data_IF_831094402152
#
_entry.id   IF_831094402152
#
_cell.length_a   1.000
_cell.length_b   1.000
_cell.length_c   1.000
_cell.angle_alpha   90.00
_cell.angle_beta   90.00
_cell.angle_gamma   90.00
#
_symmetry.space_group_name_H-M   'P 1'
#
loop_
_entity.id
_entity.type
_entity.pdbx_description
1 polymer ?
#
# COMPACT_ATOMS: atom_id res chain seq x y z
N UNK A 1 22.56 -17.46 35.13
CA UNK A 1 22.48 -17.37 33.63
C UNK A 1 21.91 -17.83 32.37
N UNK A 2 22.19 -18.91 32.07
CA UNK A 2 21.82 -19.96 30.45
C UNK A 2 20.48 -20.66 31.62
N UNK A 3 19.66 -20.67 32.55
CA UNK A 3 18.32 -21.17 32.66
C UNK A 3 17.28 -20.13 32.18
N UNK A 4 18.02 -18.80 32.93
CA UNK A 4 17.00 -17.62 32.10
C UNK A 4 16.97 -17.12 30.66
N UNK A 5 17.77 -17.55 30.04
CA UNK A 5 17.96 -17.52 28.77
C UNK A 5 16.73 -18.76 28.01
N UNK A 6 17.41 -19.94 28.80
CA UNK A 6 16.38 -20.71 27.95
C UNK A 6 14.64 -20.56 28.50
N UNK A 7 14.44 -19.71 29.49
CA UNK A 7 12.84 -19.62 29.42
C UNK A 7 12.28 -18.43 28.63
N UNK A 8 13.37 -17.72 28.68
CA UNK A 8 13.29 -16.69 27.08
C UNK A 8 13.08 -17.57 25.95
N UNK A 9 13.71 -18.18 25.67
CA UNK A 9 13.63 -19.49 24.48
C UNK A 9 12.27 -20.00 24.22
N UNK A 10 11.52 -20.76 25.54
CA UNK A 10 10.33 -21.43 25.82
C UNK A 10 9.10 -20.31 25.29
N UNK A 11 9.35 -19.16 25.88
CA UNK A 11 8.61 -18.19 26.22
C UNK A 11 8.25 -17.61 24.36
N UNK A 12 9.62 -17.05 23.76
CA UNK A 12 9.26 -16.71 22.41
C UNK A 12 8.97 -17.35 21.46
N UNK A 13 9.21 -19.16 22.17
CA UNK A 13 8.60 -20.16 20.85
C UNK A 13 7.28 -20.30 21.15
N UNK A 14 6.44 -20.19 22.37
CA UNK A 14 4.99 -20.18 22.30
C UNK A 14 4.43 -18.99 22.26
N UNK A 15 4.81 -17.50 22.47
CA UNK A 15 4.41 -16.22 21.88
C UNK A 15 4.75 -16.09 19.94
N UNK A 16 5.24 -16.83 19.68
CA UNK A 16 5.80 -16.61 18.18
C UNK A 16 4.58 -17.73 17.48
N UNK A 17 4.18 -18.71 18.07
CA UNK A 17 3.40 -19.58 17.81
C UNK A 17 1.57 -18.55 17.95
N UNK A 18 1.43 -18.03 18.90
CA UNK A 18 0.51 -17.64 19.49
C UNK A 18 0.15 -16.37 17.99
N UNK A 19 1.18 -15.82 17.53
CA UNK A 19 1.51 -14.21 16.68
C UNK A 19 0.90 -14.82 15.46
N UNK A 20 1.64 -16.28 15.17
CA UNK A 20 1.01 -17.23 13.70
C UNK A 20 -0.28 -17.02 13.73
N UNK A 21 -1.19 -17.65 14.59
CA UNK A 21 -2.48 -17.65 14.70
C UNK A 21 -2.95 -16.78 14.62
N UNK A 22 -2.32 -15.46 15.37
CA UNK A 22 -3.57 -14.15 15.20
C UNK A 22 -3.42 -13.73 13.98
N UNK A 23 -2.35 -14.01 13.08
CA UNK A 23 -1.81 -13.80 11.46
C UNK A 23 -2.70 -14.12 10.81
N UNK A 24 -3.28 -15.31 11.01
CA UNK A 24 -3.55 -16.53 10.57
C UNK A 24 -5.69 -16.13 10.72
N UNK A 25 -5.96 -15.56 11.98
CA UNK A 25 -7.05 -14.54 11.92
C UNK A 25 -6.97 -13.54 10.96
N UNK A 26 -6.63 -13.07 11.41
CA UNK A 26 -6.80 -11.38 10.52
C UNK A 26 -6.63 -11.30 8.99
N UNK A 27 -5.48 -12.73 8.68
CA UNK A 27 -5.57 -12.79 7.15
C UNK A 27 -6.96 -13.41 6.58
N UNK A 28 -7.49 -14.90 7.84
CA UNK A 28 -9.17 -15.21 7.31
C UNK A 28 -10.06 -13.69 7.33
N UNK A 29 -10.22 -12.83 8.45
CA UNK A 29 -11.14 -12.06 8.10
C UNK A 29 -11.11 -11.28 6.87
N UNK A 30 -9.98 -10.92 6.28
CA UNK A 30 -9.21 -10.19 5.51
C UNK A 30 -10.12 -10.91 3.93
N UNK A 31 -9.72 -12.20 4.16
CA UNK A 31 -10.28 -12.94 2.95
C UNK A 31 -11.70 -13.13 2.86
N UNK A 32 -12.26 -12.80 3.75
CA UNK A 32 -13.87 -13.11 4.05
C UNK A 32 -14.31 -11.62 3.20
N UNK A 33 -13.96 -10.64 3.60
CA UNK A 33 -14.15 -9.44 3.28
C UNK A 33 -14.00 -8.91 1.97
N UNK A 34 -12.52 -9.45 1.19
CA UNK A 34 -11.81 -9.48 0.06
C UNK A 34 -13.27 -10.33 -1.02
N UNK A 35 -13.62 -11.45 -0.64
CA UNK A 35 -15.26 -12.36 -1.49
C UNK A 35 -16.12 -10.83 -1.06
N UNK A 36 -16.62 -10.78 -0.20
CA UNK A 36 -17.84 -10.02 0.17
C UNK A 36 -17.68 -8.07 -1.16
N UNK A 37 -16.29 -7.90 -0.92
CA UNK A 37 -15.86 -6.69 -2.35
C UNK A 37 -16.08 -7.30 -3.34
N UNK A 38 -15.62 -8.11 -3.66
CA UNK A 38 -15.80 -9.06 -5.76
C UNK A 38 -17.60 -9.55 -5.73
N UNK A 39 -18.48 -9.43 -4.32
CA UNK A 39 -20.09 -9.75 -4.96
C UNK A 39 -19.82 -8.35 -4.60
N UNK A 40 -19.61 -7.33 -4.79
CA UNK A 40 -19.92 -5.70 -5.01
C UNK A 40 -20.56 -5.83 -3.34
N UNK A 41 -20.50 -6.22 -2.58
CA UNK A 41 -21.05 -5.68 -0.76
C UNK A 41 -19.98 -5.17 0.10
N UNK A 42 -20.22 -4.21 0.49
CA UNK A 42 -19.30 -3.57 1.68
C UNK A 42 -18.67 -4.24 2.64
N UNK A 43 -17.80 -4.10 2.54
CA UNK A 43 -16.94 -4.82 4.10
C UNK A 43 -17.32 -4.63 5.14
N UNK A 44 -17.50 -6.14 5.82
CA UNK A 44 -18.60 -6.35 7.53
C UNK A 44 -17.09 -6.56 8.48
N UNK A 45 -15.60 -6.93 7.97
CA UNK A 45 -15.37 -7.12 9.44
C UNK A 45 -13.90 -6.27 9.49
N UNK A 46 -13.63 -5.38 8.73
CA UNK A 46 -12.06 -4.26 8.62
C UNK A 46 -12.23 -4.09 9.85
N UNK A 47 -13.14 -3.58 10.65
CA UNK A 47 -12.28 -3.32 12.08
C UNK A 47 -12.13 -4.27 12.89
N UNK A 48 -12.30 -5.41 12.76
CA UNK A 48 -11.76 -6.40 13.07
C UNK A 48 -10.33 -6.83 12.54
N UNK A 49 -10.18 -6.89 11.46
CA UNK A 49 -9.19 -6.82 10.42
C UNK A 49 -7.95 -5.79 11.03
N UNK A 50 -8.25 -4.93 11.27
CA UNK A 50 -7.46 -3.95 11.87
C UNK A 50 -6.83 -4.39 13.00
N UNK A 51 -7.64 -3.87 13.96
CA UNK A 51 -7.47 -4.81 15.65
C UNK A 51 -6.71 -5.65 15.60
N UNK A 52 -6.65 -6.70 15.13
CA UNK A 52 -5.82 -8.20 15.06
C UNK A 52 -4.56 -8.09 14.29
N UNK A 53 -4.42 -6.83 13.47
CA UNK A 53 -2.97 -6.55 12.93
C UNK A 53 -2.40 -5.62 13.44
N UNK A 54 -3.02 -5.31 14.54
CA UNK A 54 -2.64 -3.74 15.72
C UNK A 54 -1.74 -5.04 16.65
N UNK A 55 -2.92 -5.51 17.39
CA UNK A 55 -2.11 -6.58 18.15
C UNK A 55 -1.20 -7.83 17.39
N UNK A 56 -1.03 -8.18 16.24
CA UNK A 56 0.14 -8.50 15.89
C UNK A 56 1.49 -7.92 15.82
N UNK A 57 1.57 -6.61 15.83
CA UNK A 57 2.19 -5.63 15.30
C UNK A 57 2.99 -5.80 16.71
N UNK A 58 1.78 -5.47 17.74
CA UNK A 58 2.45 -5.22 19.69
C UNK A 58 3.30 -6.84 19.45
N UNK A 59 2.84 -8.25 19.32
CA UNK A 59 3.27 -9.36 19.87
C UNK A 59 4.60 -9.52 19.04
N UNK A 60 4.70 -8.58 17.74
CA UNK A 60 5.76 -9.24 16.94
C UNK A 60 7.35 -8.24 17.56
N UNK A 61 7.05 -6.66 18.22
CA UNK A 61 7.91 -5.90 18.93
C UNK A 61 8.29 -6.76 20.18
N UNK A 62 7.23 -7.44 20.76
CA UNK A 62 8.18 -8.30 22.03
C UNK A 62 8.59 -9.17 21.45
N UNK A 63 8.30 -9.63 20.53
CA UNK A 63 9.54 -11.24 19.89
C UNK A 63 10.33 -10.67 19.48
N UNK A 64 11.04 -9.73 19.25
CA UNK A 64 12.29 -9.05 18.78
C UNK A 64 12.87 -8.30 19.76
N UNK A 65 12.24 -7.89 21.05
CA UNK A 65 12.74 -7.56 22.26
C UNK A 65 13.37 -8.75 23.10
N UNK A 66 12.47 -10.03 23.10
CA UNK A 66 12.94 -11.10 23.59
C UNK A 66 14.01 -12.18 22.59
N UNK A 67 14.15 -11.94 21.25
CA UNK A 67 15.86 -12.03 20.59
C UNK A 67 16.63 -11.31 21.10
N UNK A 68 16.70 -10.17 20.94
CA UNK A 68 17.69 -9.59 21.03
C UNK A 68 17.65 -9.77 22.76
N UNK A 69 17.28 -10.08 23.51
CA UNK A 69 17.63 -10.67 24.47
C UNK A 69 18.54 -11.58 24.80
N UNK A 70 18.14 -12.65 23.79
CA UNK A 70 18.72 -13.81 23.22
C UNK A 70 20.51 -13.70 23.27
N UNK A 71 20.38 -12.38 21.69
CA UNK A 71 21.22 -12.18 21.50
C UNK A 71 22.40 -11.51 22.11
N UNK A 72 22.29 -10.33 22.93
CA UNK A 72 22.72 -9.93 24.42
C UNK A 72 23.51 -11.25 25.30
N UNK A 73 22.47 -12.12 25.31
CA UNK A 73 23.12 -13.39 25.94
C UNK A 73 23.71 -13.85 25.76
N UNK A 74 24.23 -14.11 23.70
CA UNK A 74 25.00 -14.57 22.96
C UNK A 74 24.31 -16.56 23.22
N UNK A 75 22.93 -16.28 22.73
CA UNK A 75 22.39 -18.02 23.07
C UNK A 75 22.50 -18.45 21.54
N UNK A 76 22.90 -19.27 21.68
CA UNK A 76 22.96 -20.46 20.41
C UNK A 76 21.77 -20.07 19.82
N UNK A 77 20.54 -20.05 19.75
CA UNK A 77 19.57 -19.76 19.29
C UNK A 77 18.70 -18.94 18.54
N UNK A 78 19.51 -17.40 19.46
CA UNK A 78 18.93 -15.94 18.81
C UNK A 78 18.72 -15.80 17.28
N UNK A 79 20.03 -16.23 16.29
CA UNK A 79 20.15 -16.29 14.87
C UNK A 79 18.46 -17.37 14.76
N UNK A 80 18.17 -18.20 14.91
CA UNK A 80 16.97 -18.88 14.69
C UNK A 80 16.21 -18.21 14.66
N UNK A 81 15.59 -17.72 15.93
CA UNK A 81 14.43 -17.20 16.84
C UNK A 81 14.29 -15.99 15.89
N UNK A 82 15.38 -15.16 15.32
CA UNK A 82 15.34 -14.00 14.84
C UNK A 82 14.56 -14.05 13.25
N UNK A 83 14.86 -15.36 12.74
CA UNK A 83 14.68 -15.06 11.65
C UNK A 83 13.16 -16.28 11.49
N UNK A 84 13.15 -16.52 12.72
CA UNK A 84 11.61 -17.32 12.38
C UNK A 84 10.43 -15.56 12.89
N UNK A 85 10.65 -14.98 14.27
CA UNK A 85 10.36 -13.66 14.03
C UNK A 85 10.39 -12.55 13.18
N UNK A 86 11.13 -12.78 11.94
CA UNK A 86 11.14 -11.86 10.79
C UNK A 86 9.99 -12.04 9.85
N UNK A 87 10.24 -13.34 9.69
CA UNK A 87 8.80 -14.16 9.00
C UNK A 87 7.79 -13.68 9.16
N UNK A 88 7.09 -13.66 10.31
CA UNK A 88 6.15 -12.82 10.93
C UNK A 88 6.22 -11.50 10.62
N UNK A 89 6.82 -10.82 10.76
CA UNK A 89 7.27 -9.65 10.37
C UNK A 89 6.97 -8.91 9.10
N UNK A 90 7.39 -9.60 8.13
CA UNK A 90 6.92 -9.75 6.48
C UNK A 90 5.62 -10.42 6.18
N UNK A 91 5.39 -10.96 7.01
CA UNK A 91 4.05 -11.74 6.74
C UNK A 91 2.78 -10.67 7.36
N UNK A 92 2.92 -10.36 8.56
CA UNK A 92 2.26 -8.97 8.84
C UNK A 92 2.09 -7.82 7.76
N UNK A 93 3.58 -7.72 6.99
CA UNK A 93 3.37 -6.18 5.93
C UNK A 93 2.45 -6.66 4.64
N UNK A 94 2.80 -7.76 4.62
CA UNK A 94 2.06 -8.37 3.40
C UNK A 94 0.37 -8.36 4.01
N UNK A 95 -0.18 -8.61 5.02
CA UNK A 95 -1.06 -8.29 5.11
C UNK A 95 -1.90 -7.46 5.31
N UNK A 96 -1.15 -6.15 5.79
CA UNK A 96 -1.51 -4.66 5.83
C UNK A 96 -1.36 -4.25 4.38
N UNK A 97 -0.09 -4.26 4.14
CA UNK A 97 -0.32 -3.98 2.31
C UNK A 97 -1.89 -4.76 1.78
N UNK A 98 -1.94 -5.97 1.76
CA UNK A 98 -3.06 -5.82 0.97
C UNK A 98 -3.88 -5.15 1.66
N UNK A 99 -4.60 -5.49 2.89
CA UNK A 99 -5.31 -4.73 3.41
C UNK A 99 -5.85 -3.34 3.16
N UNK A 100 -4.59 -2.37 2.88
CA UNK A 100 -4.70 -0.63 2.29
C UNK A 100 -5.62 -1.05 1.17
N UNK A 101 -4.68 -1.69 0.54
CA UNK A 101 -5.02 -1.73 -1.04
C UNK A 101 -6.54 -1.95 -1.45
N UNK A 102 -6.88 -2.88 -0.44
CA UNK A 102 -8.23 -3.55 -0.65
C UNK A 102 -9.51 -2.62 -0.25
N UNK A 103 -9.17 -3.05 0.89
CA UNK A 103 -10.04 -2.20 1.56
C UNK A 103 -9.79 -0.62 2.42
N UNK A 104 -8.76 -0.03 2.46
CA UNK A 104 -9.01 1.70 2.69
C UNK A 104 -8.41 2.13 1.98
N UNK A 105 -8.15 1.89 0.55
CA UNK A 105 -7.84 2.74 -1.03
C UNK A 105 -8.87 2.15 -2.28
N UNK A 106 -9.37 1.53 -1.25
CA UNK A 106 -10.88 0.66 -2.18
C UNK A 106 -10.44 1.01 -3.55
N UNK A 107 -9.26 0.37 -3.91
CA UNK A 107 -8.99 0.08 -5.20
C UNK A 107 -8.97 -1.11 -5.48
N UNK A 108 -9.86 -1.48 -6.68
CA UNK A 108 -9.34 -3.12 -7.45
C UNK A 108 -8.43 -3.35 -7.26
N UNK A 109 -7.83 -3.65 -7.29
CA UNK A 109 -6.21 -4.98 -7.79
C UNK A 109 -7.00 -5.60 -8.95
N UNK A 110 -7.55 -5.14 -9.87
CA UNK A 110 -7.70 -6.27 -11.24
C UNK A 110 -8.53 -4.92 -12.04
N UNK A 111 -7.48 -4.88 -13.19
CA UNK A 111 -8.01 -4.22 -14.60
C UNK A 111 -8.02 -2.95 -14.68
N UNK A 112 -7.08 -2.22 -14.92
CA UNK A 112 -7.23 -0.97 -16.33
C UNK A 112 -8.61 -0.99 -16.88
N UNK A 113 -9.86 -0.96 -16.50
CA UNK A 113 -11.07 -0.38 -17.71
C UNK A 113 -12.03 0.17 -16.82
N UNK A 114 -12.48 1.49 -16.52
CA UNK A 114 -13.35 1.98 -16.90
C UNK A 114 -14.28 2.65 -15.66
N UNK A 115 -14.52 3.70 -15.46
CA UNK A 115 -15.13 4.83 -14.76
C UNK A 115 -16.56 4.18 -14.16
N UNK A 116 -16.64 5.07 -13.02
CA UNK A 116 -18.00 4.28 -12.22
C UNK A 116 -17.93 5.53 -11.12
N UNK A 117 -18.19 6.51 -11.56
CA UNK A 117 -18.61 7.94 -10.53
C UNK A 117 -19.64 6.83 -9.28
N UNK A 118 -19.78 7.32 -8.13
CA UNK A 118 -20.12 6.62 -6.95
C UNK A 118 -20.12 6.98 -5.55
N UNK A 119 -20.95 8.80 -5.88
CA UNK A 119 -20.15 9.33 -4.43
C UNK A 119 -20.99 8.84 -3.32
N UNK A 120 -20.26 8.81 -2.27
CA UNK A 120 -21.07 8.65 -0.51
C UNK A 120 -20.30 7.68 0.20
N UNK A 121 -19.15 8.44 1.04
CA UNK A 121 -19.09 8.28 2.27
C UNK A 121 -17.77 9.21 2.72
N UNK A 122 -18.54 10.20 3.66
CA UNK A 122 -17.18 10.98 4.24
C UNK A 122 -16.26 10.68 5.09
N UNK A 123 -14.99 10.97 4.08
CA UNK A 123 -13.96 10.83 4.54
C UNK A 123 -13.72 11.73 5.77
N UNK A 124 -12.70 11.23 6.88
CA UNK A 124 -12.15 12.52 7.76
C UNK A 124 -11.12 13.09 6.85
N UNK A 125 -11.32 14.33 6.84
CA UNK A 125 -10.66 15.39 6.06
C UNK A 125 -9.34 14.97 6.09
N UNK A 126 -8.73 14.45 5.17
CA UNK A 126 -7.48 14.28 4.29
C UNK A 126 -7.28 16.14 3.68
N UNK A 127 -6.85 16.85 4.28
CA UNK A 127 -6.82 18.64 3.34
C UNK A 127 -7.55 18.20 1.98
N UNK A 128 -8.83 18.37 1.87
CA UNK A 128 -8.95 18.18 0.25
C UNK A 128 -8.61 18.90 -1.08
N UNK A 129 -7.73 19.91 -0.47
CA UNK A 129 -6.87 21.06 -1.20
C UNK A 129 -5.64 20.49 -1.67
N UNK A 130 -4.74 19.73 -0.61
CA UNK A 130 -3.19 18.76 -1.85
C UNK A 130 -4.16 17.60 -2.39
N UNK A 131 -5.20 17.37 -1.84
CA UNK A 131 -5.79 16.27 -2.82
C UNK A 131 -6.40 16.49 -4.00
N UNK A 132 -6.97 17.47 -4.40
CA UNK A 132 -7.90 17.97 -5.17
C UNK A 132 -7.06 18.71 -6.33
N UNK A 133 -5.67 19.48 -5.49
CA UNK A 133 -4.49 19.66 -6.69
C UNK A 133 -3.85 18.58 -7.59
N UNK A 134 -3.39 17.89 -6.30
CA UNK A 134 -3.36 16.36 -7.27
C UNK A 134 -3.98 15.32 -8.25
N UNK A 135 -5.05 15.51 -8.38
CA UNK A 135 -6.17 15.01 -9.22
C UNK A 135 -6.20 16.11 -9.89
N UNK A 136 -5.97 17.51 -9.90
CA UNK A 136 -6.23 18.08 -11.08
C UNK A 136 -5.11 18.12 -11.84
N UNK A 137 -3.60 17.84 -11.24
CA UNK A 137 -1.85 17.76 -12.03
C UNK A 137 -2.09 16.54 -12.96
N UNK A 138 -2.90 15.43 -11.80
CA UNK A 138 -2.67 14.32 -13.10
C UNK A 138 -3.95 14.29 -14.01
N UNK A 139 -4.95 14.89 -14.14
CA UNK A 139 -5.68 15.11 -15.08
C UNK A 139 -5.16 15.87 -15.97
N UNK A 140 -4.51 17.27 -15.82
CA UNK A 140 -3.26 17.65 -16.57
C UNK A 140 -2.60 16.59 -17.76
N UNK A 141 -1.75 15.80 -17.11
CA UNK A 141 -0.69 15.41 -17.39
C UNK A 141 -1.58 13.86 -18.32
N UNK A 142 -2.89 13.47 -18.09
CA UNK A 142 -3.33 12.57 -18.93
C UNK A 142 -4.08 12.93 -20.07
N UNK A 143 -4.73 14.29 -20.17
CA UNK A 143 -4.68 15.17 -21.26
C UNK A 143 -3.89 15.55 -22.25
N UNK A 144 -2.77 15.94 -21.31
CA UNK A 144 -1.45 16.19 -22.80
C UNK A 144 -0.76 14.59 -23.37
N UNK A 145 -0.78 13.99 -22.50
CA UNK A 145 -0.38 12.89 -22.94
C UNK A 145 -1.79 12.28 -23.68
N UNK A 146 -2.70 12.28 -23.68
CA UNK A 146 -3.75 11.60 -25.06
C UNK A 146 -3.32 12.78 -26.42
N UNK A 147 -3.07 14.03 -26.23
CA UNK A 147 -3.13 15.29 -27.39
C UNK A 147 -1.61 14.71 -27.76
N UNK A 148 -0.87 14.21 -27.22
CA UNK A 148 0.92 13.71 -27.93
C UNK A 148 0.20 11.99 -28.64
N UNK A 149 -0.52 11.22 -28.29
CA UNK A 149 -0.48 9.88 -28.73
C UNK A 149 -1.81 9.91 -29.42
N UNK A 150 -2.65 11.07 -29.93
CA UNK A 150 -3.43 10.90 -31.05
C UNK A 150 -3.14 12.41 -32.00
N UNK A 151 -1.50 12.80 -31.83
CA UNK A 151 -1.46 13.40 -32.76
C UNK A 151 -0.85 13.44 -34.09
N UNK A 152 -1.78 13.85 -35.24
CA UNK A 152 -1.27 13.95 -36.70
C UNK A 152 -1.19 15.03 -37.39
N UNK A 153 0.01 14.52 -38.48
CA UNK A 153 0.79 15.83 -39.03
C UNK A 153 -0.07 16.17 -40.38
N UNK A 154 -1.33 15.59 -40.51
CA UNK A 154 -1.58 16.28 -41.90
C UNK A 154 -1.29 15.61 -42.93
N UNK A 155 -1.62 15.53 -44.16
CA UNK A 155 -1.00 15.46 -45.83
C UNK A 155 -0.48 16.20 -46.60
N UNK A 156 -0.28 17.81 -46.14
CA UNK A 156 -0.38 19.04 -46.43
C UNK A 156 0.63 19.67 -45.84
N UNK A 157 1.70 20.80 -46.26
CA UNK A 157 2.87 21.53 -45.89
C UNK A 157 1.84 22.80 -44.38
N UNK A 158 0.69 23.32 -45.24
CA UNK A 158 0.29 24.17 -43.95
C UNK A 158 -0.36 23.48 -43.01
N UNK A 159 -0.76 22.13 -42.94
CA UNK A 159 -1.30 21.60 -42.00
C UNK A 159 -0.17 21.01 -41.14
N UNK A 160 0.74 20.21 -41.76
CA UNK A 160 2.14 19.87 -41.12
C UNK A 160 2.77 21.06 -40.39
N UNK A 161 2.73 22.23 -40.86
CA UNK A 161 3.29 23.50 -40.34
C UNK A 161 2.19 24.22 -39.19
N UNK A 162 0.89 23.66 -39.19
CA UNK A 162 0.07 24.32 -38.24
C UNK A 162 0.06 23.40 -36.77
N UNK A 163 0.60 22.16 -37.11
CA UNK A 163 0.73 20.94 -35.80
C UNK A 163 1.77 21.21 -35.33
N UNK A 164 3.10 21.52 -36.75
CA UNK A 164 4.21 21.75 -35.41
C UNK A 164 4.19 23.36 -34.62
N UNK A 165 3.52 24.13 -34.74
CA UNK A 165 3.06 24.67 -34.06
C UNK A 165 2.62 24.76 -32.73
N UNK A 166 1.41 23.78 -32.86
CA UNK A 166 0.74 23.47 -31.55
C UNK A 166 1.62 22.46 -30.87
N UNK A 167 2.22 21.44 -31.46
CA UNK A 167 3.23 20.94 -31.01
C UNK A 167 4.22 21.73 -30.26
N UNK A 168 4.80 22.56 -30.61
CA UNK A 168 5.86 23.99 -30.19
C UNK A 168 5.50 24.19 -29.02
N UNK A 169 4.19 25.01 -28.99
CA UNK A 169 3.08 25.44 -27.65
C UNK A 169 2.91 24.25 -26.43
N UNK A 170 2.55 23.24 -26.92
CA UNK A 170 3.04 21.82 -26.03
C UNK A 170 3.81 21.56 -24.75
N UNK A 171 4.96 21.39 -25.98
CA UNK A 171 6.32 21.41 -25.42
C UNK A 171 7.07 22.01 -24.11
N UNK A 172 6.50 23.64 -24.71
CA UNK A 172 6.59 25.27 -23.93
C UNK A 172 5.85 24.51 -22.60
N UNK A 173 4.58 24.56 -22.42
CA UNK A 173 3.97 24.03 -22.16
C UNK A 173 4.17 22.97 -20.49
N UNK A 174 4.80 22.11 -21.03
CA UNK A 174 5.30 20.71 -20.50
C UNK A 174 6.46 21.09 -19.39
N UNK A 175 7.44 22.03 -20.30
CA UNK A 175 8.91 22.43 -19.63
C UNK A 175 8.23 23.36 -18.59
N UNK A 176 7.29 24.41 -18.51
CA UNK A 176 6.61 25.33 -17.66
C UNK A 176 6.04 24.41 -16.60
N UNK A 177 5.06 23.62 -16.75
CA UNK A 177 4.98 22.24 -15.37
C UNK A 177 6.03 21.79 -14.92
N UNK A 178 7.29 21.51 -15.43
CA UNK A 178 8.34 21.12 -15.04
C UNK A 178 8.96 21.58 -14.22
N UNK A 179 9.06 23.18 -14.45
CA UNK A 179 10.01 24.00 -13.88
C UNK A 179 8.94 24.25 -12.49
N UNK A 180 7.41 24.23 -11.79
CA UNK A 180 6.61 23.94 -11.44
C UNK A 180 6.46 23.47 -10.67
N UNK A 181 7.19 21.70 -10.51
CA UNK A 181 6.74 20.72 -10.15
C UNK A 181 8.54 20.45 -9.12
N UNK A 182 9.11 20.94 -9.39
CA UNK A 182 11.03 20.86 -9.17
C UNK A 182 11.01 22.31 -8.59
N UNK A 183 9.93 23.16 -8.27
CA UNK A 183 10.17 24.55 -7.16
C UNK A 183 9.94 24.03 -6.15
#
# INVERSE_FOLDING_TARGET
RLERLQRVVTKLQMESGICEEQLNQADNLLQADVRLLAAGKAPQKAAEVERDLDKADGMIRLLFNDVQSLKDGRHPQGEQMYRRVYRLHERLVSIRTEYNLRLKSGAPVTAVTAVSVAAGQRRPEADEAPLRYLQDLLAWVEENQRRVATAEWGADLPTVETHLGAHRGLHSAIEEFRAKVER
#
